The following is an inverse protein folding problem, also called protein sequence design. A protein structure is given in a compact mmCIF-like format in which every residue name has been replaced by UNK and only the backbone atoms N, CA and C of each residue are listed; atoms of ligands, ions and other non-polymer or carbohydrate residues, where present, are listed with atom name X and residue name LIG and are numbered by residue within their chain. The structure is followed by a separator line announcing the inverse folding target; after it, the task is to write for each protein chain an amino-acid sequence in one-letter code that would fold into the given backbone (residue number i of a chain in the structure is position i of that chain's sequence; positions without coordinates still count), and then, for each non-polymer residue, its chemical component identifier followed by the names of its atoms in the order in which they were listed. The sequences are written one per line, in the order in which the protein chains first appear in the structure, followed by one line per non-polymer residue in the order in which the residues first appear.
data_IF_259919697386
#
_entry.id   IF_259919697386
#
_cell.length_a   1.000
_cell.length_b   1.000
_cell.length_c   1.000
_cell.angle_alpha   90.00
_cell.angle_beta   90.00
_cell.angle_gamma   90.00
#
_symmetry.space_group_name_H-M   'P 1'
#
loop_
_entity.id
_entity.type
_entity.pdbx_description
1 polymer ?
#
# COMPACT_ATOMS: atom_id res chain seq x y z
N UNK A 1 -15.31 6.04 1.17
CA UNK A 1 -16.80 5.77 0.80
C UNK A 1 -17.61 4.18 0.14
N UNK A 2 -17.23 3.79 -0.75
CA UNK A 2 -17.72 2.67 -1.47
C UNK A 2 -17.16 1.05 -0.20
N UNK A 3 -16.05 0.82 0.26
CA UNK A 3 -15.75 -0.19 1.03
C UNK A 3 -16.90 0.06 2.60
N UNK A 4 -17.17 1.18 2.40
CA UNK A 4 -18.07 0.96 3.61
C UNK A 4 -19.27 0.83 3.41
N UNK A 5 -19.79 1.40 2.39
CA UNK A 5 -20.84 0.96 1.89
C UNK A 5 -21.02 -0.53 1.20
N UNK A 6 -20.33 -0.92 0.58
CA UNK A 6 -19.94 -2.23 0.62
C UNK A 6 -19.97 -3.60 1.91
N UNK A 7 -19.43 -3.39 2.92
CA UNK A 7 -19.29 -4.17 3.89
C UNK A 7 -20.19 -3.47 4.68
N UNK A 8 -20.97 -2.19 5.13
CA UNK A 8 -22.11 -2.51 5.41
C UNK A 8 -23.64 -3.07 4.52
N UNK A 9 -23.43 -2.98 3.70
CA UNK A 9 -24.77 -3.70 2.39
C UNK A 9 -24.70 -5.17 2.87
N UNK A 10 -23.22 -6.12 2.97
CA UNK A 10 -22.91 -7.54 3.34
C UNK A 10 -23.66 -7.64 4.49
N UNK A 11 -23.18 -6.65 5.58
CA UNK A 11 -23.90 -7.10 6.88
C UNK A 11 -24.93 -7.07 6.68
N UNK A 12 -26.09 -6.17 6.08
CA UNK A 12 -27.33 -6.25 5.93
C UNK A 12 -28.10 -6.90 5.60
N UNK A 13 -27.26 -7.39 4.41
CA UNK A 13 -28.11 -9.20 3.93
C UNK A 13 -27.74 -10.37 3.80
N UNK A 14 -26.39 -10.83 5.21
CA UNK A 14 -26.29 -12.05 5.28
C UNK A 14 -26.60 -11.94 7.06
N UNK A 15 -26.57 -11.06 8.18
CA UNK A 15 -27.07 -11.72 9.38
C UNK A 15 -26.23 -12.12 9.95
N UNK A 16 -26.48 -13.57 10.25
CA UNK A 16 -25.80 -14.48 10.82
C UNK A 16 -25.60 -15.89 9.71
N UNK A 17 -26.05 -15.72 8.77
CA UNK A 17 -26.33 -16.98 7.64
C UNK A 17 -25.05 -17.31 6.62
N UNK A 18 -24.38 -18.36 7.48
CA UNK A 18 -23.00 -18.58 7.15
C UNK A 18 -22.79 -20.03 5.81
N UNK A 19 -23.75 -20.04 5.21
CA UNK A 19 -24.17 -20.67 4.08
C UNK A 19 -24.20 -19.70 3.28
N UNK A 20 -24.86 -18.23 3.52
CA UNK A 20 -24.62 -16.97 2.37
C UNK A 20 -23.24 -16.36 2.46
N UNK A 21 -22.45 -16.45 3.76
CA UNK A 21 -20.91 -15.63 3.76
C UNK A 21 -20.27 -16.38 3.07
N UNK A 22 -20.33 -17.60 3.55
CA UNK A 22 -19.41 -18.57 2.85
C UNK A 22 -19.92 -18.68 0.89
N UNK A 23 -20.65 -19.09 0.46
CA UNK A 23 -21.24 -18.55 -0.78
C UNK A 23 -20.30 -17.22 -1.70
N UNK A 24 -20.93 -16.07 -0.53
CA UNK A 24 -20.77 -14.77 -1.00
C UNK A 24 -19.30 -14.72 -1.34
N UNK A 25 -18.39 -14.83 -0.43
CA UNK A 25 -16.62 -14.73 -0.02
C UNK A 25 -16.16 -16.01 -1.53
N UNK A 26 -17.11 -16.81 -1.17
CA UNK A 26 -16.30 -17.85 -2.48
C UNK A 26 -16.61 -17.23 -4.03
N UNK A 27 -17.67 -16.61 -3.90
CA UNK A 27 -18.04 -16.17 -5.64
C UNK A 27 -16.82 -15.06 -5.67
N UNK A 28 -17.03 -13.86 -4.82
CA UNK A 28 -16.51 -12.99 -5.16
C UNK A 28 -15.09 -12.75 -4.88
N UNK A 29 -14.59 -13.58 -3.58
CA UNK A 29 -12.99 -14.20 -3.70
C UNK A 29 -12.28 -14.47 -5.08
N UNK A 30 -12.96 -15.42 -5.55
CA UNK A 30 -12.46 -16.10 -6.70
C UNK A 30 -12.59 -15.85 -8.01
N UNK A 31 -13.33 -14.40 -8.19
CA UNK A 31 -13.36 -13.81 -8.82
C UNK A 31 -11.85 -12.92 -9.73
N UNK A 32 -11.50 -12.24 -8.73
CA UNK A 32 -9.86 -11.61 -9.04
C UNK A 32 -8.72 -12.67 -9.33
N UNK A 33 -8.84 -14.28 -8.86
CA UNK A 33 -7.35 -14.95 -9.49
C UNK A 33 -7.98 -15.05 -11.08
N UNK A 34 -9.38 -15.59 -11.07
CA UNK A 34 -9.40 -15.76 -12.46
C UNK A 34 -9.58 -14.50 -13.68
N UNK A 35 -9.61 -13.67 -13.23
CA UNK A 35 -8.86 -12.53 -14.11
C UNK A 35 -7.55 -12.11 -13.83
N UNK A 36 -6.43 -12.95 -13.02
CA UNK A 36 -5.16 -12.49 -13.10
C UNK A 36 -4.91 -13.80 -13.81
N UNK A 37 -5.22 -15.01 -13.96
CA UNK A 37 -4.70 -15.66 -14.84
C UNK A 37 -5.56 -15.60 -16.43
N UNK A 38 -6.03 -14.60 -16.68
CA UNK A 38 -6.67 -14.40 -17.79
C UNK A 38 -7.94 -15.45 -18.28
N UNK A 39 -8.56 -15.71 -17.26
CA UNK A 39 -9.68 -16.54 -17.68
C UNK A 39 -10.88 -16.11 -18.52
N UNK A 40 -10.28 -14.82 -18.75
CA UNK A 40 -11.29 -13.99 -20.08
C UNK A 40 -10.45 -13.78 -21.46
N UNK A 41 -9.42 -13.96 -21.38
CA UNK A 41 -8.35 -14.11 -22.59
C UNK A 41 -9.36 -15.31 -23.44
N UNK A 42 -9.59 -16.13 -23.20
CA UNK A 42 -10.42 -17.01 -24.42
C UNK A 42 -11.70 -16.78 -24.73
N UNK A 43 -12.10 -15.48 -24.59
CA UNK A 43 -13.50 -14.91 -24.93
C UNK A 43 -13.32 -14.04 -26.48
N UNK A 44 -14.27 -14.36 -27.08
CA UNK A 44 -14.12 -13.30 -28.28
C UNK A 44 -14.28 -11.84 -27.97
N UNK A 45 -13.25 -10.90 -28.35
CA UNK A 45 -13.42 -9.37 -28.10
C UNK A 45 -12.93 -9.32 -26.90
N UNK A 46 -12.61 -10.32 -25.59
CA UNK A 46 -12.01 -9.70 -24.81
C UNK A 46 -10.26 -9.01 -24.84
N UNK A 47 -10.49 -8.18 -24.25
CA UNK A 47 -8.92 -7.49 -23.92
C UNK A 47 -8.48 -7.18 -22.66
N UNK A 48 -7.24 -6.51 -22.33
CA UNK A 48 -6.70 -6.37 -20.58
C UNK A 48 -7.55 -5.66 -20.10
N UNK A 49 -8.46 -4.91 -20.52
CA UNK A 49 -9.57 -3.71 -20.02
C UNK A 49 -10.44 -4.15 -20.23
N UNK A 50 -11.11 -5.29 -20.76
CA UNK A 50 -12.61 -5.42 -20.58
C UNK A 50 -12.76 -6.31 -21.94
N UNK A 51 -14.00 -6.18 -22.70
CA UNK A 51 -14.51 -6.55 -24.06
C UNK A 51 -15.10 -5.63 -24.82
N UNK A 52 -14.53 -5.75 -25.76
CA UNK A 52 -14.58 -5.08 -27.33
C UNK A 52 -16.16 -5.75 -27.82
N UNK A 53 -17.09 -4.97 -27.61
CA UNK A 53 -18.70 -5.32 -28.04
C UNK A 53 -19.06 -4.43 -28.81
N UNK A 54 -18.58 -4.31 -30.24
CA UNK A 54 -19.03 -2.84 -30.98
C UNK A 54 -20.70 -3.25 -31.87
N UNK A 55 -21.60 -2.10 -31.19
CA UNK A 55 -21.65 -1.03 -30.33
C UNK A 55 -22.20 -1.64 -28.92
N UNK A 56 -21.62 -1.36 -27.89
CA UNK A 56 -22.80 -1.94 -26.92
C UNK A 56 -22.07 -0.98 -25.89
N UNK A 57 -22.39 -0.08 -25.14
CA UNK A 57 -21.28 0.80 -24.09
C UNK A 57 -21.58 0.31 -23.19
N UNK A 58 -21.76 -1.10 -22.69
CA UNK A 58 -21.54 -1.57 -21.56
C UNK A 58 -20.66 -3.36 -21.74
N UNK A 59 -19.12 -2.75 -21.60
CA UNK A 59 -18.47 -3.74 -21.35
C UNK A 59 -17.84 -3.83 -20.35
N UNK A 60 -18.50 -3.66 -18.72
CA UNK A 60 -18.21 -3.26 -17.47
C UNK A 60 -17.62 -4.23 -16.83
N UNK A 61 -17.12 -4.61 -15.88
CA UNK A 61 -16.64 -5.40 -14.91
C UNK A 61 -17.78 -6.00 -14.60
N UNK A 62 -19.18 -5.87 -14.64
CA UNK A 62 -20.52 -6.44 -14.01
C UNK A 62 -20.82 -7.84 -15.17
N UNK A 63 -20.59 -7.53 -16.30
CA UNK A 63 -20.29 -8.59 -17.35
C UNK A 63 -19.19 -9.52 -17.42
N UNK A 64 -18.69 -9.86 -16.89
CA UNK A 64 -17.26 -10.27 -16.62
C UNK A 64 -17.89 -11.28 -15.26
N UNK A 65 -17.99 -10.39 -14.53
CA UNK A 65 -18.41 -10.92 -13.45
C UNK A 65 -19.52 -12.12 -13.70
N UNK A 66 -20.64 -11.78 -14.16
CA UNK A 66 -21.61 -12.86 -15.07
C UNK A 66 -21.11 -13.84 -15.48
N UNK A 67 -20.21 -13.22 -16.06
CA UNK A 67 -19.53 -14.43 -17.23
C UNK A 67 -18.46 -15.81 -16.04
N UNK A 68 -17.65 -15.14 -15.08
CA UNK A 68 -17.43 -15.70 -14.18
C UNK A 68 -18.41 -16.54 -13.61
N UNK A 69 -19.78 -16.19 -12.86
CA UNK A 69 -20.20 -17.08 -12.43
C UNK A 69 -21.38 -17.85 -12.72
N UNK A 70 -21.10 -17.73 -14.52
CA UNK A 70 -21.67 -18.96 -15.59
C UNK A 70 -20.72 -19.68 -15.56
N UNK A 71 -19.61 -19.60 -15.27
CA UNK A 71 -18.20 -20.68 -15.20
C UNK A 71 -18.33 -21.53 -14.07
N UNK A 72 -18.76 -20.95 -12.96
CA UNK A 72 -18.25 -20.82 -11.50
C UNK A 72 -17.95 -22.36 -11.21
N UNK A 73 -19.53 -23.27 -11.84
CA UNK A 73 -19.58 -24.38 -11.41
C UNK A 73 -18.41 -25.38 -11.79
N UNK A 74 -17.24 -24.95 -12.20
CA UNK A 74 -16.09 -25.63 -12.62
C UNK A 74 -14.64 -25.18 -12.35
N UNK A 75 -14.96 -23.80 -11.58
CA UNK A 75 -13.69 -23.04 -11.59
C UNK A 75 -12.81 -23.82 -9.92
N UNK A 76 -11.73 -24.76 -10.51
CA UNK A 76 -10.79 -24.83 -8.70
C UNK A 76 -9.88 -23.58 -7.95
N UNK A 77 -10.41 -23.75 -7.18
CA UNK A 77 -9.92 -22.79 -5.89
C UNK A 77 -8.34 -22.78 -6.51
N UNK A 78 -8.10 -21.00 -6.64
CA UNK A 78 -6.61 -20.46 -7.44
C UNK A 78 -5.93 -20.97 -6.24
N UNK A 79 -4.73 -21.44 -6.61
CA UNK A 79 -4.17 -21.88 -5.85
C UNK A 79 -2.40 -20.63 -5.83
N UNK A 80 -2.59 -19.77 -6.78
CA UNK A 80 -1.82 -18.82 -7.16
C UNK A 80 -2.38 -17.11 -6.85
N UNK A 81 -2.07 -16.76 -5.75
CA UNK A 81 -1.58 -15.38 -5.43
C UNK A 81 -1.57 -14.35 -6.19
N UNK A 82 -2.40 -13.87 -8.09
CA UNK A 82 -1.54 -12.92 -8.71
C UNK A 82 -2.71 -11.89 -8.70
N UNK A 83 -3.03 -11.49 -7.41
CA UNK A 83 -3.54 -9.84 -7.30
C UNK A 83 -3.07 -9.11 -7.30
N UNK A 84 -3.95 -8.25 -7.95
CA UNK A 84 -3.26 -6.59 -8.70
C UNK A 84 -3.78 -6.07 -7.49
N UNK A 85 -3.57 -4.71 -7.34
CA UNK A 85 -3.63 -3.84 -5.98
C UNK A 85 -4.89 -3.68 -6.55
N UNK A 86 -5.88 -4.29 -6.30
CA UNK A 86 -7.40 -3.99 -6.89
C UNK A 86 -8.35 -3.99 -5.51
N UNK A 87 -9.64 -3.28 -5.72
CA UNK A 87 -10.51 -3.39 -4.53
C UNK A 87 -10.71 -5.04 -4.23
N UNK A 88 -10.87 -6.02 -5.27
CA UNK A 88 -11.25 -7.59 -4.61
C UNK A 88 -10.17 -8.00 -3.91
N UNK A 89 -8.48 -7.79 -4.05
CA UNK A 89 -7.52 -8.28 -2.87
C UNK A 89 -8.34 -8.51 -2.03
N UNK A 90 -9.19 -7.49 -1.54
CA UNK A 90 -9.30 -7.46 -0.02
C UNK A 90 -10.43 -8.36 0.62
N UNK A 91 -11.01 -8.73 -0.67
CA UNK A 91 -12.26 -9.70 -0.75
C UNK A 91 -11.39 -11.16 -0.88
N UNK A 92 -10.72 -11.65 -1.58
CA UNK A 92 -10.16 -12.45 -1.99
C UNK A 92 -9.12 -12.87 -0.33
N UNK A 93 -8.60 -11.89 0.20
CA UNK A 93 -7.38 -12.31 1.32
C UNK A 93 -8.75 -12.62 2.29
N UNK A 94 -9.74 -12.32 2.83
CA UNK A 94 -11.13 -12.74 3.49
C UNK A 94 -11.25 -14.30 2.71
N UNK A 95 -11.78 -14.22 2.02
CA UNK A 95 -11.77 -15.81 0.98
C UNK A 95 -11.04 -17.05 1.76
N UNK A 96 -9.71 -16.45 1.28
CA UNK A 96 -8.53 -17.46 2.08
C UNK A 96 -8.33 -17.69 3.06
N UNK A 97 -8.62 -16.37 4.37
CA UNK A 97 -8.41 -16.64 5.53
C UNK A 97 -9.50 -17.65 6.39
N UNK A 98 -10.95 -17.73 5.50
CA UNK A 98 -11.83 -18.50 5.61
C UNK A 98 -12.04 -20.47 5.07
N UNK A 99 -11.22 -19.90 3.85
CA UNK A 99 -11.41 -21.51 3.31
C UNK A 99 -9.70 -21.97 3.26
N UNK A 100 -8.86 -20.77 3.43
CA UNK A 100 -7.39 -21.32 2.96
C UNK A 100 -6.62 -22.22 3.76
N UNK A 101 -7.37 -22.50 4.94
CA UNK A 101 -6.94 -23.39 5.77
C UNK A 101 -5.59 -22.92 6.74
N UNK A 102 -5.24 -21.21 6.89
CA UNK A 102 -3.91 -21.55 7.34
C UNK A 102 -2.67 -21.65 6.08
N UNK A 103 -3.00 -22.09 4.60
CA UNK A 103 -2.06 -22.48 3.69
C UNK A 103 -1.17 -20.93 3.29
N UNK A 104 -0.13 -20.93 3.06
CA UNK A 104 0.89 -19.94 2.76
C UNK A 104 0.35 -19.37 1.41
N UNK A 105 0.39 -18.06 1.24
CA UNK A 105 0.44 -17.37 -0.42
C UNK A 105 1.35 -16.80 -0.93
N UNK A 106 1.64 -16.70 -1.86
CA UNK A 106 3.22 -15.71 -2.44
C UNK A 106 2.57 -14.91 -3.45
N UNK A 107 3.24 -13.67 -3.80
CA UNK A 107 2.54 -12.32 -4.32
C UNK A 107 3.76 -12.09 -5.11
N UNK A 108 3.68 -11.80 -5.93
CA UNK A 108 4.55 -10.63 -6.55
C UNK A 108 4.41 -9.26 -6.43
N UNK A 109 5.74 -9.02 -6.14
CA UNK A 109 5.26 -7.29 -5.21
C UNK A 109 5.47 -6.49 -6.52
N UNK A 110 5.09 -6.73 -7.55
CA UNK A 110 5.41 -6.13 -9.05
C UNK A 110 3.58 -5.75 -8.90
N UNK A 111 2.50 -6.57 -8.67
CA UNK A 111 1.35 -6.86 -8.83
C UNK A 111 0.44 -5.36 -7.71
N UNK A 112 1.43 -5.71 -6.47
CA UNK A 112 0.80 -4.65 -5.84
C UNK A 112 0.94 -3.53 -6.14
N UNK A 113 1.09 -2.72 -6.84
CA UNK A 113 1.56 -1.47 -7.53
C UNK A 113 1.67 -0.59 -6.55
N UNK A 114 2.54 -0.64 -5.46
CA UNK A 114 2.80 0.14 -4.66
C UNK A 114 3.63 1.61 -4.50
N UNK A 115 3.17 3.05 -4.41
CA UNK A 115 3.31 4.17 -4.44
C UNK A 115 4.49 4.43 -3.69
N UNK A 116 5.53 3.51 -3.24
CA UNK A 116 6.79 3.95 -2.21
C UNK A 116 7.04 4.76 -2.59
N UNK A 117 7.38 6.18 -1.92
CA UNK A 117 8.03 7.35 -1.53
C UNK A 117 9.47 7.74 -0.87
N UNK A 118 10.15 8.30 -1.23
CA UNK A 118 11.01 9.02 -0.20
C UNK A 118 10.78 9.03 0.98
N UNK A 119 9.77 9.23 1.75
CA UNK A 119 9.34 9.47 3.06
C UNK A 119 9.53 7.88 3.88
N UNK A 120 8.98 7.01 3.03
CA UNK A 120 8.93 5.56 3.37
C UNK A 120 10.13 4.95 3.75
N UNK A 121 11.46 5.26 3.32
CA UNK A 121 12.58 4.68 3.74
C UNK A 121 13.20 5.87 4.47
N UNK A 122 12.90 5.75 5.57
CA UNK A 122 13.67 6.55 6.84
C UNK A 122 14.75 6.87 6.52
N UNK A 123 15.94 5.58 6.30
CA UNK A 123 17.00 5.96 6.39
C UNK A 123 18.10 6.89 5.19
N UNK A 124 17.23 7.31 4.55
CA UNK A 124 17.14 7.92 2.90
C UNK A 124 16.92 9.14 3.23
N UNK A 125 15.68 9.16 3.76
CA UNK A 125 15.00 11.11 4.46
C UNK A 125 16.10 11.04 5.11
N UNK A 126 16.39 10.62 6.22
CA UNK A 126 17.67 11.04 7.55
C UNK A 126 18.98 11.82 6.58
N UNK A 127 19.64 10.89 5.25
CA UNK A 127 20.80 11.03 4.60
C UNK A 127 20.25 12.44 4.50
N UNK A 128 19.19 12.71 3.04
CA UNK A 128 18.87 13.92 2.56
C UNK A 128 18.76 14.78 3.41
N UNK A 129 17.85 14.73 5.02
CA UNK A 129 18.02 16.19 6.08
C UNK A 129 19.44 16.29 6.89
N UNK A 130 20.07 15.88 6.84
CA UNK A 130 21.25 15.45 7.48
C UNK A 130 22.57 16.12 6.82
N UNK A 131 22.72 17.62 7.11
CA UNK A 131 23.94 18.80 6.48
C UNK A 131 25.60 18.02 6.29
N UNK A 132 25.55 17.02 7.20
CA UNK A 132 26.50 15.88 7.21
C UNK A 132 27.11 15.33 6.04
N UNK A 133 25.89 14.79 5.21
CA UNK A 133 25.68 14.44 3.51
C UNK A 133 25.76 15.26 2.73
N UNK A 134 27.12 15.92 2.21
CA UNK A 134 27.90 16.96 0.92
C UNK A 134 27.20 16.14 -0.13
N UNK A 135 27.38 17.24 -1.44
CA UNK A 135 27.47 16.33 -2.95
C UNK A 135 28.31 15.12 -2.57
N UNK A 136 27.69 14.19 -3.51
CA UNK A 136 28.27 12.75 -3.38
C UNK A 136 27.12 11.58 -3.86
N UNK A 137 28.08 10.39 -3.85
CA UNK A 137 27.27 9.19 -3.80
C UNK A 137 27.66 8.31 -2.94
N UNK A 138 26.00 7.72 -2.23
CA UNK A 138 25.94 7.13 -1.29
C UNK A 138 25.11 5.95 -1.33
N UNK A 139 25.67 4.77 -1.07
CA UNK A 139 24.94 3.45 -1.19
C UNK A 139 23.93 2.88 -0.23
N UNK A 140 22.85 2.71 -0.54
CA UNK A 140 21.94 1.94 0.79
C UNK A 140 21.77 0.79 0.24
N UNK A 141 22.07 -0.06 1.33
CA UNK A 141 21.12 -1.16 1.79
C UNK A 141 20.40 -1.45 3.26
N UNK A 142 19.70 -1.22 3.48
CA UNK A 142 18.64 -1.19 4.56
C UNK A 142 17.44 -1.52 4.59
N UNK A 143 17.25 -1.74 6.17
CA UNK A 143 15.45 -2.65 6.44
C UNK A 143 14.92 -1.07 6.52
N UNK A 144 13.67 -1.50 5.76
CA UNK A 144 12.48 -0.14 5.94
C UNK A 144 11.22 -0.90 7.02
N UNK A 145 10.66 -0.13 7.47
CA UNK A 145 9.16 -0.45 8.24
C UNK A 145 8.32 1.20 7.02
N UNK A 146 6.94 0.68 6.86
CA UNK A 146 6.34 1.55 6.37
C UNK A 146 4.63 1.29 6.60
N UNK A 147 3.89 1.95 6.89
CA UNK A 147 2.13 2.29 6.96
C UNK A 147 1.50 2.55 5.80
N UNK A 148 1.98 1.55 5.05
CA UNK A 148 0.95 1.82 3.75
C UNK A 148 -0.45 3.00 3.33
N UNK A 149 -0.98 2.85 4.59
CA UNK A 149 -2.27 3.62 4.24
C UNK A 149 -1.72 5.00 4.21
N UNK A 150 -0.69 5.79 4.69
CA UNK A 150 0.13 6.88 4.79
C UNK A 150 0.17 7.48 3.11
N UNK A 151 -0.35 6.76 2.10
CA UNK A 151 -0.35 6.80 0.60
C UNK A 151 -1.39 7.03 0.07
N UNK A 152 -3.03 7.32 1.06
CA UNK A 152 -4.32 7.82 1.23
C UNK A 152 -4.87 6.71 -0.05
N UNK A 153 -5.08 7.05 -0.83
CA UNK A 153 -6.00 6.33 -2.14
C UNK A 153 -5.11 5.53 -3.02
N UNK A 154 -4.32 5.57 -3.17
CA UNK A 154 -3.13 5.23 -3.95
C UNK A 154 -3.22 3.57 -3.92
N UNK A 155 -3.26 3.85 -2.86
CA UNK A 155 -1.90 2.02 -1.68
C UNK A 155 -3.25 1.43 -1.28
N UNK A 156 -4.65 2.20 -1.51
CA UNK A 156 -6.01 1.62 -0.24
C UNK A 156 -6.24 0.15 -0.04
N UNK A 157 -6.14 -0.38 -1.24
CA UNK A 157 -6.15 -2.03 -1.34
C UNK A 157 -5.62 -2.83 -0.76
N UNK A 158 -3.86 -2.61 -1.27
CA UNK A 158 -2.84 -3.27 -0.61
C UNK A 158 -3.02 -3.03 1.01
N UNK A 159 -2.92 -1.98 1.46
CA UNK A 159 -3.34 -1.23 2.76
C UNK A 159 -4.12 -2.16 3.12
N UNK A 160 -5.48 -2.46 2.81
CA UNK A 160 -6.59 -2.94 3.33
C UNK A 160 -6.04 -4.54 3.98
N UNK A 161 -5.40 -4.81 3.19
CA UNK A 161 -4.52 -6.49 3.81
C UNK A 161 -3.42 -6.41 4.46
N UNK A 162 -2.22 -5.66 3.54
CA UNK A 162 -0.92 -5.36 4.74
C UNK A 162 -0.58 -4.55 5.71
N UNK A 163 -1.78 -3.46 5.70
CA UNK A 163 -1.10 -2.07 6.55
C UNK A 163 -0.10 -1.77 6.65
N UNK A 164 0.67 -2.21 7.47
CA UNK A 164 2.04 -1.84 7.52
C UNK A 164 2.79 -2.80 6.84
N UNK A 165 3.74 -2.46 6.08
CA UNK A 165 4.71 -3.62 5.34
C UNK A 165 6.63 -3.33 6.12
N UNK A 166 6.87 -4.10 5.80
CA UNK A 166 8.40 -4.73 6.17
C UNK A 166 9.19 -5.33 4.94
N UNK A 167 10.74 -4.35 4.70
CA UNK A 167 11.74 -5.18 3.83
C UNK A 167 12.93 -4.70 4.31
N UNK A 168 13.26 -4.96 2.47
CA UNK A 168 14.88 -4.40 2.05
C UNK A 168 14.90 -2.72 0.86
N UNK A 169 15.68 -2.11 1.62
CA UNK A 169 16.03 -1.40 0.20
C UNK A 169 17.21 -0.89 -0.48
N UNK A 170 17.75 -1.40 -1.45
CA UNK A 170 19.26 -1.21 -2.03
C UNK A 170 19.23 -0.32 -3.15
N UNK A 171 19.78 0.59 -3.25
CA UNK A 171 19.95 1.62 -4.32
C UNK A 171 21.47 2.98 -4.22
N UNK A 172 21.73 3.61 -4.80
CA UNK A 172 22.77 4.76 -5.03
C UNK A 172 21.37 5.91 -4.91
N UNK A 173 21.96 6.68 -3.30
CA UNK A 173 21.15 8.55 -3.57
C UNK A 173 22.63 9.24 -3.92
N UNK A 174 22.36 9.82 -4.45
CA UNK A 174 23.17 10.80 -5.62
C UNK A 174 22.56 12.68 -4.66
N UNK A 175 23.48 13.00 -3.77
CA UNK A 175 23.78 14.61 -3.51
C UNK A 175 24.26 15.67 -4.52
N UNK A 176 23.82 16.62 -5.55
CA UNK A 176 24.30 17.27 -6.06
C UNK A 176 24.81 18.66 -5.68
N UNK A 177 25.21 19.47 -6.38
CA UNK A 177 25.80 20.66 -5.77
C UNK A 177 24.84 21.55 -5.43
N UNK A 178 23.61 21.73 -6.25
CA UNK A 178 22.40 22.49 -6.22
C UNK A 178 20.96 22.01 -5.22
N UNK A 179 22.05 21.14 -4.28
CA UNK A 179 21.18 21.16 -3.01
C UNK A 179 19.63 20.20 -3.72
N UNK A 180 19.82 19.18 -5.05
CA UNK A 180 18.74 18.72 -5.48
C UNK A 180 19.59 16.98 -4.81
N UNK A 181 18.62 15.82 -4.92
CA UNK A 181 19.18 14.80 -5.09
C UNK A 181 18.21 14.16 -5.48
N UNK A 182 18.97 12.14 -6.49
CA UNK A 182 18.38 11.87 -6.98
C UNK A 182 18.79 10.56 -6.27
N UNK A 183 17.75 9.26 -6.16
CA UNK A 183 17.95 7.96 -5.63
C UNK A 183 17.06 7.06 -6.54
N UNK A 184 18.01 6.41 -6.98
CA UNK A 184 17.63 4.93 -7.48
C UNK A 184 17.83 3.54 -7.12
N UNK A 185 17.05 2.87 -7.32
CA UNK A 185 16.72 1.70 -6.46
C UNK A 185 15.90 0.70 -6.68
N UNK A 186 15.82 -0.56 -5.56
CA UNK A 186 15.23 -1.56 -5.37
C UNK A 186 14.48 -1.77 -4.12
N UNK A 187 13.21 -2.41 -4.10
CA UNK A 187 12.95 -2.47 -2.76
C UNK A 187 12.49 -4.15 -2.88
N UNK A 188 12.36 -4.92 -2.05
CA UNK A 188 11.94 -6.12 -1.95
C UNK A 188 11.14 -5.85 -0.12
N UNK A 189 10.15 -6.93 -0.30
CA UNK A 189 9.28 -6.80 1.43
C UNK A 189 9.91 -8.14 2.06
N UNK A 190 9.41 -8.30 3.10
CA UNK A 190 9.20 -9.39 4.22
C UNK A 190 7.99 -10.04 4.14
N UNK A 191 7.83 -11.33 4.09
CA UNK A 191 6.71 -12.36 4.89
C UNK A 191 5.61 -11.20 5.70
N UNK A 192 4.79 -10.92 5.26
CA UNK A 192 3.45 -10.56 5.90
C UNK A 192 2.78 -11.79 6.30
N UNK A 193 1.60 -11.23 7.72
CA UNK A 193 0.59 -12.32 8.61
C UNK A 193 -0.78 -11.16 7.81
N UNK A 194 -1.65 -11.78 6.95
CA UNK A 194 -2.58 -12.04 7.16
C UNK A 194 -3.54 -12.15 8.41
N UNK A 195 -3.63 -10.90 9.45
CA UNK A 195 -4.36 -11.28 10.78
C UNK A 195 -5.27 -10.22 10.68
N UNK A 196 -6.59 -10.23 11.66
CA UNK A 196 -8.10 -9.40 11.67
C UNK A 196 -7.84 -8.46 12.67
N UNK A 197 -6.25 -8.19 12.66
CA UNK A 197 -5.58 -7.74 14.45
C UNK A 197 -5.21 -6.37 13.66
N UNK A 198 -6.39 -4.94 14.78
CA UNK A 198 -6.39 -3.99 14.70
C UNK A 198 -5.46 -2.97 14.56
N UNK A 199 -4.10 -3.75 15.27
CA UNK A 199 -3.09 -3.13 15.05
C UNK A 199 -2.31 -2.60 13.98
N UNK A 200 -2.29 -3.41 13.07
CA UNK A 200 -1.96 -3.37 11.45
C UNK A 200 -3.10 -2.75 11.04
N UNK A 201 -3.74 -2.02 10.96
CA UNK A 201 -4.94 -1.64 10.09
C UNK A 201 -5.20 0.09 10.96
N UNK A 202 -4.31 1.46 11.36
CA UNK A 202 -4.91 1.95 11.61
C UNK A 202 -5.67 3.08 11.18
N UNK A 203 -6.57 3.27 9.90
CA UNK A 203 -7.47 3.60 9.31
C UNK A 203 -8.41 3.22 8.72
N UNK A 204 -8.76 1.94 8.38
CA UNK A 204 -10.07 1.16 7.81
C UNK A 204 -10.36 1.59 9.03
N UNK A 205 -11.83 2.00 9.54
CA UNK A 205 -12.78 2.61 10.23
C UNK A 205 -12.73 1.07 10.73
N UNK A 206 -13.29 1.44 12.49
CA UNK A 206 -13.90 0.58 13.55
C UNK A 206 -14.70 -0.43 12.82
N UNK A 207 -15.63 -0.55 11.95
CA UNK A 207 -16.56 -1.16 10.76
C UNK A 207 -16.15 -2.44 10.18
N UNK A 208 -14.65 -2.35 9.73
CA UNK A 208 -13.47 -2.86 8.93
C UNK A 208 -13.58 -4.21 10.17
N UNK A 209 -12.75 -3.96 11.06
CA UNK A 209 -12.24 -4.39 12.18
C UNK A 209 -13.29 -5.34 12.64
N UNK A 210 -14.65 -4.63 13.25
CA UNK A 210 -15.63 -5.22 14.38
C UNK A 210 -16.34 -6.23 12.48
N UNK A 211 -16.04 -5.99 11.18
CA UNK A 211 -16.90 -6.79 10.03
C UNK A 211 -16.20 -8.33 10.19
N UNK A 212 -14.98 -8.02 10.60
CA UNK A 212 -13.66 -8.79 10.21
C UNK A 212 -13.92 -10.03 11.61
N UNK A 213 -14.14 -9.27 13.30
CA UNK A 213 -14.44 -10.37 14.03
C UNK A 213 -15.71 -10.30 13.85
N UNK A 214 -16.71 -9.92 13.58
CA UNK A 214 -17.77 -10.73 13.23
C UNK A 214 -17.77 -11.86 12.32
N UNK A 215 -17.30 -11.62 11.20
CA UNK A 215 -16.78 -12.57 10.42
C UNK A 215 -16.62 -13.82 10.51
N UNK A 216 -15.16 -13.74 10.79
CA UNK A 216 -14.11 -14.99 11.69
C UNK A 216 -14.94 -15.28 12.84
N UNK A 217 -16.12 -14.92 13.98
CA UNK A 217 -16.89 -15.93 14.46
C UNK A 217 -17.91 -16.51 14.21
N UNK A 218 -18.40 -16.19 13.29
CA UNK A 218 -19.19 -16.83 12.42
C UNK A 218 -18.89 -17.83 11.89
N UNK A 219 -17.76 -17.99 10.69
CA UNK A 219 -17.15 -18.55 9.90
C UNK A 219 -16.48 -19.46 10.26
N UNK A 220 -15.20 -19.13 11.38
CA UNK A 220 -13.72 -19.76 11.91
C UNK A 220 -12.69 -19.25 10.75
N UNK A 221 -11.98 -19.42 11.16
CA UNK A 221 -11.00 -18.43 10.12
C UNK A 221 -9.87 -19.30 10.59
N UNK A 222 -8.42 -19.03 9.91
CA UNK A 222 -6.89 -19.48 10.04
C UNK A 222 -6.30 -18.60 9.65
N UNK A 223 -5.83 -17.76 10.53
CA UNK A 223 -4.40 -16.81 10.07
C UNK A 223 -3.62 -17.03 9.22
N UNK A 224 -3.28 -16.90 7.62
CA UNK A 224 -1.89 -17.58 7.36
C UNK A 224 -1.13 -16.18 6.58
N UNK A 225 0.02 -16.74 6.09
CA UNK A 225 1.43 -16.23 5.64
C UNK A 225 1.38 -15.86 4.33
N UNK A 226 1.68 -14.53 4.24
CA UNK A 226 1.82 -14.15 2.87
C UNK A 226 2.98 -13.57 2.58
N UNK A 227 4.18 -14.87 1.72
CA UNK A 227 5.41 -14.32 1.17
C UNK A 227 4.80 -13.29 0.00
N UNK A 228 6.08 -12.87 -0.30
CA UNK A 228 6.26 -12.07 -1.12
C UNK A 228 7.43 -12.03 -2.12
N UNK A 229 7.76 -12.38 -3.53
CA UNK A 229 8.63 -12.42 -4.47
C UNK A 229 8.63 -11.33 -5.35
N UNK A 230 10.12 -11.43 -5.97
CA UNK A 230 10.53 -10.26 -6.47
C UNK A 230 11.23 -9.04 -5.89
N UNK A 231 11.34 -8.10 -7.09
CA UNK A 231 11.96 -7.19 -6.33
C UNK A 231 10.99 -5.69 -7.27
N UNK A 232 10.98 -4.43 -6.39
CA UNK A 232 10.25 -3.86 -7.42
C UNK A 232 11.43 -2.17 -7.70
N UNK A 233 11.16 -1.79 -8.62
CA UNK A 233 12.58 -0.57 -9.00
C UNK A 233 11.87 0.76 -8.42
N UNK A 234 12.29 1.80 -7.87
CA UNK A 234 11.98 2.96 -7.54
C UNK A 234 12.86 3.48 -7.87
N UNK A 235 12.44 5.04 -8.40
CA UNK A 235 13.50 6.48 -8.33
C UNK A 235 12.54 7.53 -8.09
N UNK A 236 13.32 8.24 -7.45
CA UNK A 236 12.82 9.70 -6.65
C UNK A 236 13.82 10.74 -6.50
N UNK A 237 13.35 11.91 -6.57
CA UNK A 237 14.33 13.14 -7.11
C UNK A 237 13.60 14.31 -6.07
N UNK A 238 14.47 15.17 -5.59
CA UNK A 238 13.78 16.63 -5.42
C UNK A 238 15.11 17.29 -4.78
N UNK A 239 14.21 18.47 -4.13
CA UNK A 239 15.11 19.51 -3.71
C UNK A 239 15.51 19.16 -1.97
N UNK A 240 16.76 19.27 -1.23
CA UNK A 240 17.05 19.14 -0.15
C UNK A 240 16.43 20.53 0.94
N UNK A 241 15.20 19.96 1.93
CA UNK A 241 15.00 20.97 2.71
C UNK A 241 16.11 21.89 3.24
N UNK A 242 16.06 22.93 2.90
CA UNK A 242 16.66 23.82 3.53
C UNK A 242 16.72 24.13 4.95
N UNK A 243 17.75 23.40 5.52
CA UNK A 243 18.12 24.03 7.21
C UNK A 243 18.80 25.29 7.27
N UNK A 244 18.42 26.71 7.40
CA UNK A 244 19.29 27.56 7.34
C UNK A 244 20.62 27.25 7.82
N UNK A 245 21.64 26.75 7.42
CA UNK A 245 22.96 26.76 8.03
C UNK A 245 23.53 27.93 7.52
N UNK A 246 22.77 29.27 8.39
CA UNK A 246 23.30 30.76 8.27
C UNK A 246 22.85 31.48 8.31
N UNK A 247 22.04 31.40 10.08
CA UNK A 247 21.63 32.82 10.67
C UNK A 247 23.39 32.77 11.04
N UNK A 248 24.28 33.44 10.42
CA UNK A 248 24.86 34.72 11.25
C UNK A 248 24.48 35.38 11.90
N UNK A 249 24.90 35.18 13.35
CA UNK A 249 24.31 36.78 14.22
C UNK A 249 24.58 37.92 13.60
N UNK A 250 23.29 38.37 13.28
CA UNK A 250 23.82 40.04 12.73
C UNK A 250 25.00 40.61 13.33
N UNK A 251 25.57 40.92 12.81
CA UNK A 251 27.43 41.46 13.01
C UNK A 251 26.59 42.09 14.22
N UNK A 252 27.45 42.45 15.14
CA UNK A 252 27.09 43.24 16.79
C UNK A 252 27.38 44.56 15.73
N UNK A 253 26.66 45.41 15.19
CA UNK A 253 26.69 47.03 14.94
C UNK A 253 27.11 47.56 16.18
N UNK A 254 28.81 47.89 16.27
CA UNK A 254 29.29 48.67 17.08
C UNK A 254 28.97 49.81 17.08
N UNK A 255 27.94 50.37 18.29
CA UNK A 255 27.64 51.77 18.12
C UNK A 255 28.30 52.46 18.90
N UNK A 256 29.23 53.36 18.08
CA UNK A 256 30.18 54.13 19.04
C UNK A 256 29.48 54.83 20.20
N UNK A 257 29.95 54.50 21.46
CA UNK A 257 29.75 55.04 22.89
C UNK A 257 29.63 56.77 22.72
N UNK A 258 28.85 57.31 22.52
CA UNK A 258 28.48 58.64 22.75
C UNK A 258 28.09 59.11 23.54
N UNK A 259 28.41 58.85 24.86
CA UNK A 259 27.15 59.37 26.48
C UNK A 259 28.44 59.44 27.30
N UNK A 260 29.40 60.43 27.21
CA UNK A 260 30.22 60.70 28.30
C UNK A 260 29.31 61.96 29.80
N UNK A 261 29.74 60.91 30.94
CA UNK A 261 29.52 61.52 32.16
C UNK A 261 29.82 62.95 32.41
N UNK A 262 28.38 63.59 32.84
CA UNK A 262 28.30 65.14 33.26
C UNK A 262 27.36 64.95 34.54
N UNK A 263 28.02 65.06 35.62
CA UNK A 263 27.62 65.73 37.04
C UNK A 263 28.73 66.14 37.86
N UNK A 264 28.78 67.14 38.36
CA UNK A 264 27.63 67.60 39.31
C UNK A 264 28.10 69.18 39.29
N UNK A 265 27.35 69.79 39.73
CA UNK A 265 27.35 70.19 41.72
C UNK A 265 26.20 71.21 42.41
N UNK A 266 26.17 70.19 43.53
CA UNK A 266 25.59 70.63 44.94
C UNK A 266 25.36 69.48 45.99
#
# INVERSE_FOLDING_TARGET
MATKMFLKHLEIFGGNDTAFWRNQLTLVGGFTPWLAIGGYKYLPGANQYGFNFDPGQYANITALFGIYVGQSHGIPPTSTFASYGNPLMFVEAINHWIHGDGTQRTVNIESLNLKMGVADFREITKAIENPGYGPGTYSFDTAFSTNIFSHGTQDLWSASVFGRVSGRIRGTLVMLEDDTYRFDGYYSLNPDKFDADPSNRPFLQETATTFLAKLGAILGHKDYQINFFGEKSLSFSGQRPVKNAGTRPPEAVHRPSLGGLMRPPR
#
